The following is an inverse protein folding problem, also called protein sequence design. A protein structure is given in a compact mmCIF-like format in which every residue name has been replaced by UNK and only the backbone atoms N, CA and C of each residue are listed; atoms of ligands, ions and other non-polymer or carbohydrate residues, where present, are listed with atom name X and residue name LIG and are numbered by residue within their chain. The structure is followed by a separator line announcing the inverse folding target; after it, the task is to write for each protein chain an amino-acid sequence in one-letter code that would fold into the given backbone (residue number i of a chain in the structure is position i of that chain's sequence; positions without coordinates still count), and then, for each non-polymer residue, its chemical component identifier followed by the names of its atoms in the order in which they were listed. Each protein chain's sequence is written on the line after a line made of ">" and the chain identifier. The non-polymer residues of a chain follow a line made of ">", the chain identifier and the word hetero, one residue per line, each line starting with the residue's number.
data_IF_184178864275
#
_entry.id   IF_184178864275
#
_cell.length_a   1.000
_cell.length_b   1.000
_cell.length_c   1.000
_cell.angle_alpha   90.00
_cell.angle_beta   90.00
_cell.angle_gamma   90.00
#
_symmetry.space_group_name_H-M   'P 1'
#
loop_
_entity.id
_entity.type
_entity.pdbx_description
1 polymer ?
#
# COMPACT_ATOMS: atom_id res chain seq x y z
N UNK A 1 12.17 21.33 -3.33
CA UNK A 1 11.41 20.19 -2.39
C UNK A 1 10.05 20.28 -2.94
N UNK A 2 8.79 20.82 -2.33
CA UNK A 2 7.50 21.24 -2.93
C UNK A 2 7.34 20.64 -4.63
N UNK A 3 7.56 21.14 -5.53
CA UNK A 3 7.85 20.60 -6.93
C UNK A 3 8.28 19.16 -7.43
N UNK A 4 9.37 18.46 -6.32
CA UNK A 4 9.63 17.10 -6.53
C UNK A 4 8.50 15.80 -5.67
N UNK A 5 8.43 16.91 -4.31
CA UNK A 5 7.13 15.86 -3.71
C UNK A 5 5.85 15.85 -4.40
N UNK A 6 5.38 16.73 -4.66
CA UNK A 6 3.93 16.82 -5.66
C UNK A 6 4.16 16.15 -6.80
N UNK A 7 4.99 16.01 -7.45
CA UNK A 7 5.34 15.50 -8.99
C UNK A 7 5.54 13.82 -8.85
N UNK A 8 6.47 13.70 -7.76
CA UNK A 8 6.84 11.97 -7.80
C UNK A 8 5.67 11.63 -6.96
N UNK A 9 5.13 12.32 -6.00
CA UNK A 9 3.83 11.64 -5.17
C UNK A 9 2.81 11.37 -5.92
N UNK A 10 2.27 12.03 -6.80
CA UNK A 10 1.33 12.07 -7.34
C UNK A 10 1.86 10.96 -8.84
N UNK A 11 2.55 10.34 -9.37
CA UNK A 11 3.05 10.01 -10.00
C UNK A 11 2.79 8.11 -9.35
N UNK A 12 3.28 8.16 -8.28
CA UNK A 12 3.32 6.87 -7.33
C UNK A 12 1.73 6.68 -7.14
N UNK A 13 1.08 8.01 -6.68
CA UNK A 13 -0.80 7.78 -6.95
C UNK A 13 -1.45 7.21 -7.74
N UNK A 14 -0.99 8.26 -8.66
CA UNK A 14 -1.76 7.43 -10.02
C UNK A 14 -1.58 5.86 -10.83
N UNK A 15 0.04 5.75 -10.77
CA UNK A 15 0.20 4.17 -10.90
C UNK A 15 -0.33 3.71 -10.01
N UNK A 16 0.01 3.47 -8.74
CA UNK A 16 -1.00 2.36 -7.93
C UNK A 16 -2.44 2.65 -7.77
N UNK A 17 -3.94 3.63 -8.64
CA UNK A 17 -4.44 3.55 -8.56
C UNK A 17 -4.99 2.97 -9.91
N UNK A 18 -4.56 3.56 -10.77
CA UNK A 18 -4.18 2.52 -12.05
C UNK A 18 -3.88 1.36 -12.44
N UNK A 19 -3.01 0.55 -11.46
CA UNK A 19 -2.62 -0.57 -11.19
C UNK A 19 -3.86 -1.43 -10.59
N UNK A 20 -4.04 -1.03 -9.35
CA UNK A 20 -5.42 -1.87 -8.72
C UNK A 20 -6.75 -1.78 -9.42
N UNK A 21 -6.90 -0.45 -10.00
CA UNK A 21 -8.39 -0.35 -11.38
C UNK A 21 -8.35 -1.84 -12.01
N UNK A 22 -6.94 -1.74 -12.48
CA UNK A 22 -6.26 -3.13 -13.69
C UNK A 22 -6.60 -4.76 -13.51
N UNK A 23 -5.83 -3.73 -11.82
CA UNK A 23 -6.04 -5.97 -10.99
C UNK A 23 -7.18 -6.28 -10.67
N UNK A 24 -8.25 -5.07 -10.31
CA UNK A 24 -9.52 -5.56 -10.09
C UNK A 24 -10.23 -5.73 -11.30
N UNK A 25 -10.07 -5.26 -12.16
CA UNK A 25 -10.85 -5.88 -13.03
C UNK A 25 -10.50 -7.08 -13.89
N UNK A 26 -9.33 -7.60 -13.68
CA UNK A 26 -9.07 -8.76 -14.24
C UNK A 26 -8.63 -9.94 -13.21
N UNK A 27 -8.83 -9.08 -11.97
CA UNK A 27 -8.25 -9.99 -10.85
C UNK A 27 -9.60 -11.39 -10.49
N UNK A 28 -10.94 -10.93 -11.17
CA UNK A 28 -12.05 -11.51 -11.21
C UNK A 28 -11.96 -12.86 -11.67
N UNK A 29 -11.20 -13.27 -12.04
CA UNK A 29 -10.79 -15.13 -13.05
C UNK A 29 -9.40 -15.22 -11.61
N UNK A 30 -9.28 -14.78 -10.86
CA UNK A 30 -7.48 -15.27 -10.20
C UNK A 30 -8.17 -15.15 -8.78
N UNK A 31 -7.33 -16.55 -8.07
CA UNK A 31 -7.19 -16.94 -6.85
C UNK A 31 -6.93 -15.55 -5.77
N UNK A 32 -7.63 -15.40 -4.99
CA UNK A 32 -7.50 -14.45 -3.95
C UNK A 32 -5.64 -14.09 -3.72
N UNK A 33 -5.42 -15.48 -3.43
CA UNK A 33 -3.77 -15.21 -2.65
C UNK A 33 -3.02 -14.53 -4.19
N UNK A 34 -3.47 -14.85 -5.73
CA UNK A 34 -2.96 -14.09 -6.82
C UNK A 34 -3.16 -13.01 -6.75
N UNK A 35 -4.16 -12.31 -6.45
CA UNK A 35 -4.86 -10.94 -6.48
C UNK A 35 -3.70 -10.24 -5.41
N UNK A 36 -3.91 -11.15 -4.11
CA UNK A 36 -2.90 -10.16 -2.98
C UNK A 36 -1.42 -10.10 -3.16
N UNK A 37 -1.12 -10.97 -3.89
CA UNK A 37 0.61 -10.76 -4.19
C UNK A 37 0.49 -9.79 -5.23
N UNK A 38 -0.10 -9.83 -6.10
CA UNK A 38 -0.57 -8.74 -7.55
C UNK A 38 -0.56 -7.07 -6.36
N UNK A 39 -1.59 -7.33 -5.47
CA UNK A 39 -1.36 -5.85 -4.68
C UNK A 39 -0.11 -5.58 -4.00
N UNK A 40 0.50 -6.60 -3.73
CA UNK A 40 2.10 -6.33 -2.81
C UNK A 40 3.02 -5.65 -4.26
N UNK A 41 2.82 -5.89 -5.18
CA UNK A 41 3.68 -6.51 -6.22
C UNK A 41 3.23 -4.62 -6.57
N UNK A 42 2.14 -4.47 -6.92
CA UNK A 42 2.05 -2.95 -7.35
C UNK A 42 2.08 -1.53 -6.25
N UNK A 43 1.83 -2.21 -5.19
CA UNK A 43 2.62 -1.44 -4.06
C UNK A 43 3.82 -0.96 -4.08
N UNK A 44 5.24 -1.81 -4.31
CA UNK A 44 6.26 -1.79 -4.16
C UNK A 44 6.88 -1.34 -5.78
N UNK A 45 6.44 -1.46 -7.28
CA UNK A 45 6.26 -0.80 -8.38
C UNK A 45 5.96 0.57 -8.38
N UNK A 46 5.01 0.98 -7.59
CA UNK A 46 4.41 2.39 -7.23
C UNK A 46 4.80 3.28 -6.54
N UNK A 47 6.22 2.36 -5.24
CA UNK A 47 6.70 3.16 -4.40
C UNK A 47 8.46 3.46 -4.89
N UNK A 48 8.77 2.45 -6.09
CA UNK A 48 9.40 3.13 -7.03
C UNK A 48 9.51 4.34 -7.30
N UNK A 49 8.52 5.22 -7.55
CA UNK A 49 8.96 6.63 -7.66
C UNK A 49 9.82 7.82 -6.46
N UNK A 50 8.96 7.12 -5.15
CA UNK A 50 9.90 7.42 -4.66
C UNK A 50 11.43 7.73 -4.42
N UNK A 51 12.17 6.59 -4.96
CA UNK A 51 13.49 6.56 -5.15
C UNK A 51 13.81 7.47 -6.05
N UNK A 52 13.08 7.82 -7.32
CA UNK A 52 13.21 8.43 -8.38
C UNK A 52 13.04 9.82 -7.67
N UNK A 53 11.79 10.18 -7.33
CA UNK A 53 11.76 11.47 -6.46
C UNK A 53 12.79 12.06 -5.87
N UNK A 54 13.49 11.36 -4.58
CA UNK A 54 14.56 11.68 -3.74
C UNK A 54 15.98 12.02 -5.09
N UNK A 55 16.30 10.88 -6.10
CA UNK A 55 16.87 10.93 -6.64
C UNK A 55 17.07 12.27 -7.69
N UNK A 56 15.70 12.63 -7.71
CA UNK A 56 15.77 14.25 -8.82
C UNK A 56 15.86 15.00 -7.68
N UNK A 57 15.76 15.13 -6.83
CA UNK A 57 15.46 16.03 -5.43
C UNK A 57 17.50 16.15 -5.03
N UNK A 58 18.15 15.18 -4.96
CA UNK A 58 19.59 15.64 -5.19
C UNK A 58 20.34 16.13 -5.98
N UNK A 59 20.01 15.14 -7.74
CA UNK A 59 20.81 15.67 -8.74
C UNK A 59 20.34 16.96 -8.90
N UNK A 60 18.69 17.47 -9.09
CA UNK A 60 17.94 18.86 -9.77
C UNK A 60 18.10 20.25 -8.88
N UNK A 61 18.15 19.80 -7.55
CA UNK A 61 17.73 20.99 -6.35
C UNK A 61 19.21 21.05 -5.46
N UNK A 62 19.87 19.77 -5.15
CA UNK A 62 20.86 19.99 -4.08
C UNK A 62 22.28 20.07 -5.15
N UNK A 63 22.58 19.56 -6.25
CA UNK A 63 23.65 19.98 -7.03
C UNK A 63 23.99 18.39 -6.73
N UNK A 64 23.52 17.41 -6.73
CA UNK A 64 24.30 16.15 -6.66
C UNK A 64 24.62 16.11 -5.09
N UNK A 65 24.45 16.71 -3.94
CA UNK A 65 24.96 16.77 -2.89
C UNK A 65 23.59 16.29 -1.91
N UNK A 66 23.31 14.88 -0.66
CA UNK A 66 22.31 14.70 -0.13
C UNK A 66 22.49 14.36 1.31
N UNK A 67 22.17 14.92 2.35
CA UNK A 67 22.20 14.14 3.77
C UNK A 67 21.29 12.94 3.75
N UNK A 68 21.55 11.86 4.19
CA UNK A 68 20.24 10.81 4.47
C UNK A 68 19.48 11.24 5.11
N UNK A 69 19.57 12.37 6.05
CA UNK A 69 18.05 12.68 6.70
C UNK A 69 17.57 13.95 5.52
N UNK A 70 18.27 14.42 4.68
CA UNK A 70 17.19 15.16 3.66
C UNK A 70 16.58 14.25 2.67
N UNK A 71 17.70 13.17 2.63
CA UNK A 71 16.43 12.37 1.61
C UNK A 71 15.41 11.48 2.51
N UNK A 72 15.64 11.18 3.89
CA UNK A 72 14.06 10.50 4.30
C UNK A 72 13.07 11.85 4.34
N UNK A 73 13.45 12.94 4.71
CA UNK A 73 12.51 13.84 5.16
C UNK A 73 11.69 14.05 3.06
N UNK A 74 12.47 13.92 2.08
CA UNK A 74 11.75 14.09 0.97
C UNK A 74 11.40 12.77 0.26
N UNK A 75 11.58 11.37 0.92
CA UNK A 75 11.13 10.09 0.50
C UNK A 75 9.75 10.33 1.56
N UNK A 76 9.41 10.87 2.82
CA UNK A 76 8.43 10.49 3.50
C UNK A 76 7.30 11.10 3.15
N UNK A 77 8.16 12.51 2.83
CA UNK A 77 6.51 13.38 1.91
C UNK A 77 6.18 13.01 0.47
N UNK A 78 6.82 12.30 0.23
CA UNK A 78 6.85 11.98 -0.93
C UNK A 78 5.73 10.50 -1.06
N UNK A 79 5.84 9.92 0.09
CA UNK A 79 5.19 8.29 0.40
C UNK A 79 3.78 8.79 0.86
N UNK A 80 3.52 9.75 1.59
CA UNK A 80 2.16 10.30 2.24
C UNK A 80 1.34 10.79 1.06
N UNK A 81 1.89 10.93 0.05
CA UNK A 81 0.39 10.59 -1.06
C UNK A 81 0.00 9.85 -1.27
N UNK A 82 0.63 8.99 -2.41
CA UNK A 82 -0.16 7.76 -2.51
C UNK A 82 -0.42 6.86 -1.30
N UNK A 83 0.13 7.06 0.03
CA UNK A 83 -0.78 6.55 1.14
C UNK A 83 -2.02 7.00 1.21
N UNK A 84 -1.82 8.19 1.24
CA UNK A 84 -3.43 8.59 1.54
C UNK A 84 -4.82 8.78 0.43
N UNK A 85 -3.84 8.60 -0.87
CA UNK A 85 -5.02 8.50 -1.94
C UNK A 85 -5.11 6.56 -2.12
N UNK A 86 -4.00 5.95 -1.76
CA UNK A 86 -4.55 4.81 -1.87
C UNK A 86 -5.57 4.30 -0.95
N UNK A 87 -5.44 4.63 0.59
CA UNK A 87 -6.43 4.58 1.46
C UNK A 87 -7.31 5.04 1.27
N UNK A 88 -7.99 6.00 0.61
CA UNK A 88 -9.32 6.92 0.03
C UNK A 88 -10.08 5.89 -0.58
N UNK A 89 -9.12 5.41 -1.74
CA UNK A 89 -9.09 4.78 -3.11
C UNK A 89 -9.70 3.45 -2.31
N UNK A 90 -9.30 2.66 -1.69
CA UNK A 90 -9.98 1.28 -1.24
C UNK A 90 -11.32 1.05 -0.39
N UNK A 91 -11.40 2.77 0.06
CA UNK A 91 -12.15 2.85 0.84
C UNK A 91 -13.84 2.75 0.13
N UNK A 92 -13.23 3.81 -0.86
CA UNK A 92 -14.17 4.20 -2.39
C UNK A 92 -14.49 2.75 -2.74
N UNK A 93 -13.64 1.74 -3.13
CA UNK A 93 -13.88 0.69 -3.97
C UNK A 93 -14.69 -0.42 -3.30
N UNK A 94 -13.86 -0.02 -1.99
CA UNK A 94 -15.44 -1.72 -1.31
C UNK A 94 -16.53 -1.28 -0.40
N UNK A 95 -16.59 0.30 -0.33
CA UNK A 95 -18.01 0.94 -0.17
C UNK A 95 -19.09 0.85 -1.40
N UNK A 96 -18.42 1.29 -2.12
CA UNK A 96 -19.65 1.53 -3.74
C UNK A 96 -19.46 0.53 -4.63
N UNK A 97 -18.02 -0.15 -4.75
CA UNK A 97 -17.66 -0.88 -6.00
C UNK A 97 -17.53 -2.37 -5.88
N UNK A 98 -17.40 -2.30 -4.96
CA UNK A 98 -17.47 -4.16 -4.41
C UNK A 98 -17.90 -4.37 -2.80
N UNK A 99 -19.08 -4.02 -2.37
CA UNK A 99 -19.61 -4.21 -0.83
C UNK A 99 -19.28 -5.39 -0.23
N UNK A 100 -19.46 -6.19 -1.43
CA UNK A 100 -19.17 -7.79 -0.73
C UNK A 100 -17.54 -8.13 -0.25
N UNK A 101 -16.87 -7.40 -0.52
CA UNK A 101 -15.29 -7.69 -0.88
C UNK A 101 -14.97 -8.52 0.72
N UNK A 102 -15.31 -7.86 1.84
CA UNK A 102 -14.70 -8.40 2.96
C UNK A 102 -15.35 -9.47 3.35
N UNK A 103 -17.05 -10.03 2.80
CA UNK A 103 -17.60 -10.98 3.47
C UNK A 103 -16.97 -12.41 2.38
N UNK A 104 -16.61 -12.14 0.93
CA UNK A 104 -16.35 -12.37 0.00
C UNK A 104 -15.18 -13.24 0.60
N UNK A 105 -14.03 -12.56 1.03
CA UNK A 105 -12.88 -12.34 1.02
C UNK A 105 -12.97 -13.17 2.64
N UNK A 106 -13.34 -12.82 3.42
CA UNK A 106 -13.61 -13.46 4.65
C UNK A 106 -13.86 -14.94 4.55
N UNK A 107 -14.66 -15.47 3.79
CA UNK A 107 -15.45 -16.79 3.90
C UNK A 107 -14.12 -17.23 2.55
N UNK A 108 -13.90 -17.05 2.42
CA UNK A 108 -12.62 -17.93 1.61
C UNK A 108 -11.30 -17.94 2.48
N UNK A 109 -10.89 -16.89 3.28
CA UNK A 109 -9.58 -17.22 4.15
C UNK A 109 -10.20 -18.06 4.78
N UNK A 110 -11.62 -18.29 5.46
CA UNK A 110 -11.65 -19.64 6.62
C UNK A 110 -12.07 -20.59 6.16
N UNK A 111 -12.51 -20.83 4.76
CA UNK A 111 -12.14 -22.05 4.45
C UNK A 111 -10.78 -22.04 3.96
N UNK A 112 -9.56 -21.94 3.53
CA UNK A 112 -8.26 -22.15 3.51
C UNK A 112 -7.77 -22.38 4.97
N UNK A 113 -8.78 -21.81 5.94
CA UNK A 113 -7.66 -21.99 7.56
C UNK A 113 -8.44 -23.20 8.06
N UNK A 114 -9.38 -23.79 7.86
CA UNK A 114 -9.91 -25.31 7.47
C UNK A 114 -8.93 -26.54 7.09
N UNK A 115 -7.76 -26.18 6.29
CA UNK A 115 -7.14 -26.93 5.77
C UNK A 115 -5.94 -26.91 6.82
N UNK A 116 -5.65 -26.27 7.22
CA UNK A 116 -4.31 -25.95 7.96
C UNK A 116 -4.50 -25.79 9.57
N UNK A 117 -5.60 -25.82 10.17
CA UNK A 117 -5.75 -25.47 11.24
C UNK A 117 -6.48 -26.75 11.92
N UNK A 118 -6.27 -27.07 13.23
CA UNK A 118 -6.43 -28.21 14.39
C UNK A 118 -8.16 -27.80 14.63
N UNK A 119 -9.44 -28.59 14.66
CA UNK A 119 -10.30 -28.34 14.89
C UNK A 119 -10.47 -28.05 16.18
N UNK A 120 -9.46 -27.98 17.08
CA UNK A 120 -9.56 -27.46 18.39
C UNK A 120 -9.53 -25.84 18.48
N UNK A 121 -8.41 -25.20 17.55
CA UNK A 121 -8.87 -24.12 17.54
C UNK A 121 -9.38 -22.98 16.48
N UNK A 122 -9.62 -23.83 15.58
CA UNK A 122 -10.56 -23.57 14.37
C UNK A 122 -11.82 -22.49 14.44
N UNK A 123 -12.49 -23.00 15.46
CA UNK A 123 -14.06 -22.13 15.49
C UNK A 123 -13.57 -20.60 16.28
N UNK A 124 -12.75 -20.59 17.15
CA UNK A 124 -12.11 -19.44 17.47
C UNK A 124 -10.93 -18.67 16.44
N UNK A 125 -10.44 -19.10 15.56
CA UNK A 125 -10.05 -18.28 14.89
C UNK A 125 -10.88 -17.72 13.10
N UNK A 126 -11.71 -19.05 13.61
CA UNK A 126 -12.57 -18.27 12.20
C UNK A 126 -13.55 -17.05 12.96
N UNK A 127 -13.88 -17.56 14.25
CA UNK A 127 -14.95 -16.55 14.78
C UNK A 127 -13.99 -15.29 14.99
N UNK A 128 -13.23 -14.76 15.04
CA UNK A 128 -12.09 -13.60 14.91
C UNK A 128 -11.87 -13.28 13.81
N UNK A 129 -11.77 -13.60 12.73
CA UNK A 129 -11.96 -13.78 11.35
C UNK A 129 -13.17 -12.95 11.02
N UNK A 130 -13.68 -13.55 11.67
CA UNK A 130 -15.52 -12.60 10.65
C UNK A 130 -15.29 -11.26 11.69
N UNK A 131 -15.21 -11.08 12.86
CA UNK A 131 -14.94 -9.98 13.84
C UNK A 131 -14.24 -8.84 13.33
N UNK A 132 -12.85 -9.43 12.52
CA UNK A 132 -11.63 -8.59 11.90
C UNK A 132 -12.68 -8.28 10.11
N UNK A 133 -13.42 -8.88 9.55
CA UNK A 133 -13.79 -8.54 8.36
C UNK A 133 -15.11 -7.68 8.89
N UNK A 134 -15.64 -7.74 9.65
CA UNK A 134 -16.94 -7.26 10.27
C UNK A 134 -16.34 -5.58 10.13
N UNK A 135 -15.33 -5.42 11.25
CA UNK A 135 -14.42 -4.19 11.19
C UNK A 135 -14.24 -3.28 10.62
N UNK A 136 -13.66 -4.00 9.50
CA UNK A 136 -13.17 -3.46 8.17
C UNK A 136 -14.42 -3.22 7.15
N UNK A 137 -15.50 -3.96 7.10
CA UNK A 137 -16.22 -3.65 6.29
C UNK A 137 -17.31 -2.42 7.12
N UNK A 138 -17.62 -2.44 8.47
CA UNK A 138 -18.32 -1.59 9.25
C UNK A 138 -17.95 -0.05 9.44
N UNK A 139 -16.65 0.82 9.49
CA UNK A 139 -15.88 1.32 9.99
C UNK A 139 -14.61 1.65 8.78
N UNK A 140 -14.91 2.21 7.73
CA UNK A 140 -14.73 3.15 7.12
C UNK A 140 -13.44 3.72 7.58
N UNK A 141 -13.17 4.49 8.64
CA UNK A 141 -12.15 4.86 9.07
C UNK A 141 -11.28 4.28 9.75
N UNK A 142 -11.07 2.90 10.01
CA UNK A 142 -10.31 2.29 10.98
C UNK A 142 -10.18 1.63 9.06
N UNK A 143 -10.41 0.54 8.37
CA UNK A 143 -10.07 0.60 7.23
C UNK A 143 -9.03 1.91 6.16
N UNK A 144 -9.66 2.80 6.00
CA UNK A 144 -8.22 3.94 5.52
C UNK A 144 -7.54 3.56 6.01
N UNK A 145 -7.15 4.00 7.69
CA UNK A 145 -5.89 3.80 8.51
C UNK A 145 -4.93 2.63 8.44
N UNK A 146 -5.69 1.26 8.04
CA UNK A 146 -5.08 0.30 7.73
C UNK A 146 -4.31 0.29 6.78
N UNK A 147 -5.03 0.20 5.92
CA UNK A 147 -4.56 0.68 4.29
C UNK A 147 -3.66 1.48 4.21
N UNK A 148 -3.82 2.79 4.47
CA UNK A 148 -2.55 3.65 4.32
C UNK A 148 -1.27 3.50 5.35
N UNK A 149 -1.78 2.52 6.69
CA UNK A 149 -0.66 2.07 7.39
C UNK A 149 -0.08 1.23 6.48
N UNK A 150 -0.37 0.23 5.76
CA UNK A 150 0.31 -0.88 5.03
C UNK A 150 1.32 -0.40 3.37
N UNK A 151 0.47 0.84 2.97
CA UNK A 151 1.48 1.53 1.98
C UNK A 151 2.11 2.61 2.55
N UNK A 152 2.17 3.14 3.78
CA UNK A 152 3.13 3.98 4.38
C UNK A 152 4.26 3.14 5.18
N UNK A 153 4.16 2.29 6.02
CA UNK A 153 5.13 1.74 6.36
C UNK A 153 6.43 0.60 5.32
N UNK A 154 6.12 0.17 3.97
CA UNK A 154 6.46 0.02 3.14
C UNK A 154 6.83 0.54 2.86
N UNK A 155 6.65 1.54 1.91
CA UNK A 155 7.08 3.20 1.40
C UNK A 155 8.24 3.76 2.28
N UNK A 156 7.73 3.72 3.81
CA UNK A 156 9.13 4.07 4.95
C UNK A 156 10.17 3.33 4.78
N UNK A 157 10.20 1.98 4.55
CA UNK A 157 11.62 0.78 3.96
C UNK A 157 11.60 1.17 2.79
N UNK A 158 11.03 1.69 1.87
CA UNK A 158 11.68 1.95 0.76
C UNK A 158 12.74 3.51 0.32
N UNK A 159 12.19 4.48 1.35
CA UNK A 159 12.58 5.44 1.61
C UNK A 159 13.88 5.54 2.58
N UNK A 160 13.95 4.68 3.89
CA UNK A 160 15.09 4.45 3.96
C UNK A 160 16.00 4.20 3.25
N UNK A 161 16.15 2.99 2.71
CA UNK A 161 16.97 2.15 1.65
C UNK A 161 17.47 3.13 0.33
N UNK A 162 16.44 3.77 0.09
CA UNK A 162 16.91 4.94 -1.08
C UNK A 162 17.74 5.95 -0.24
N UNK A 163 17.26 6.65 0.76
CA UNK A 163 17.85 7.83 1.08
C UNK A 163 19.40 7.00 1.90
N UNK A 164 19.85 6.24 1.83
CA UNK A 164 21.44 4.86 1.95
C UNK A 164 21.90 5.40 0.87
N UNK A 165 21.26 4.56 -0.09
CA UNK A 165 21.88 4.57 -1.92
C UNK A 165 22.40 5.86 -2.23
N UNK A 166 21.42 6.94 -2.32
CA UNK A 166 21.52 7.95 -3.07
C UNK A 166 22.36 9.07 -1.76
N UNK A 167 22.68 8.31 -0.75
CA UNK A 167 23.28 9.09 0.29
C UNK A 167 24.98 10.10 -0.01
N UNK A 168 25.10 11.53 -0.66
CA UNK A 168 26.33 11.67 -0.90
C UNK A 168 26.33 13.13 -0.04
N UNK A 169 27.67 12.93 0.83
CA UNK A 169 28.55 14.56 1.41
C UNK A 169 29.38 14.14 0.70
N UNK A 170 29.89 14.98 0.38
CA UNK A 170 31.35 15.07 0.58
C UNK A 170 32.30 15.34 1.94
#
# INVERSE_FOLDING_TARGET
>A
MKKTVLRYGLFAALFMCAFFTISFSIGKKMSYEAQEVMGYIGIVVSLAFVYFGIRQYRDGVKGGQLSFGQGLKVGLLIVLIPSLLFGLFDVVYTSFVNPNFYEDYGTHMIEQMKKDTPVAEFEAKAKKMKEEMAMFRDNPFFQFIVMFLTVFVIGFIVTVISSLILRKTN
#
